data_IF_139804331168
#
_entry.id   IF_139804331168
#
_cell.length_a   1.000
_cell.length_b   1.000
_cell.length_c   1.000
_cell.angle_alpha   90.00
_cell.angle_beta   90.00
_cell.angle_gamma   90.00
#
_symmetry.space_group_name_H-M   'P 1'
#
loop_
_entity.id
_entity.type
_entity.pdbx_description
1 polymer ?
#
# COMPACT_ATOMS: atom_id res chain seq x y z
N UNK A 1 10.72 -21.34 -27.69
CA UNK A 1 10.61 -21.58 -26.24
C UNK A 1 11.84 -22.12 -25.74
N UNK A 2 12.41 -20.80 -25.39
CA UNK A 2 13.97 -20.77 -24.46
C UNK A 2 13.97 -20.16 -23.39
N UNK A 3 12.69 -19.38 -22.70
CA UNK A 3 12.79 -18.62 -21.66
C UNK A 3 12.89 -19.32 -20.33
N UNK A 4 11.79 -20.88 -20.50
CA UNK A 4 11.67 -21.68 -18.99
C UNK A 4 12.26 -23.17 -19.07
N UNK A 5 12.47 -23.56 -20.58
CA UNK A 5 13.14 -24.69 -20.80
C UNK A 5 14.53 -24.72 -20.77
N UNK A 6 15.31 -23.77 -20.08
CA UNK A 6 16.60 -23.60 -19.88
C UNK A 6 16.70 -23.48 -18.35
N UNK A 7 15.60 -23.42 -17.41
CA UNK A 7 15.98 -23.42 -15.67
C UNK A 7 16.68 -24.58 -15.29
N UNK A 8 17.48 -25.69 -16.13
CA UNK A 8 18.40 -26.47 -15.86
C UNK A 8 19.69 -26.13 -15.50
N UNK A 9 20.12 -24.84 -15.13
CA UNK A 9 21.30 -24.48 -15.41
C UNK A 9 21.01 -23.06 -14.26
N UNK A 10 22.15 -22.90 -13.38
CA UNK A 10 22.27 -21.65 -12.26
C UNK A 10 22.80 -20.47 -13.73
N UNK A 11 23.30 -20.38 -14.86
CA UNK A 11 23.55 -19.28 -15.63
C UNK A 11 21.95 -18.59 -16.07
N UNK A 12 20.79 -19.43 -16.88
CA UNK A 12 19.55 -19.39 -17.12
C UNK A 12 18.55 -18.81 -16.06
N UNK A 13 19.10 -19.63 -14.52
CA UNK A 13 18.03 -18.89 -13.45
C UNK A 13 18.91 -17.35 -13.21
N UNK A 14 19.65 -17.16 -13.37
CA UNK A 14 20.46 -15.90 -13.22
C UNK A 14 19.88 -14.71 -14.53
N UNK A 15 20.14 -15.27 -14.98
CA UNK A 15 19.00 -14.54 -16.15
C UNK A 15 17.66 -14.29 -15.95
N UNK A 16 17.39 -14.87 -15.98
CA UNK A 16 15.82 -15.13 -15.77
C UNK A 16 15.57 -14.02 -14.30
N UNK A 17 16.35 -14.36 -13.49
CA UNK A 17 16.24 -13.17 -12.38
C UNK A 17 16.43 -11.89 -12.55
N UNK A 18 17.46 -11.57 -13.62
CA UNK A 18 17.85 -10.55 -14.04
C UNK A 18 16.44 -9.42 -14.77
N UNK A 19 15.96 -10.37 -15.79
CA UNK A 19 14.80 -10.06 -16.52
C UNK A 19 13.79 -9.58 -15.66
N UNK A 20 13.43 -10.66 -14.69
CA UNK A 20 12.59 -10.13 -13.95
C UNK A 20 12.72 -9.29 -12.75
N UNK A 21 13.95 -8.73 -12.68
CA UNK A 21 14.43 -7.38 -11.94
C UNK A 21 13.95 -6.53 -12.38
N UNK A 22 14.53 -5.95 -14.05
CA UNK A 22 14.21 -5.38 -15.13
C UNK A 22 13.19 -4.71 -15.03
N UNK A 23 12.40 -5.71 -14.83
CA UNK A 23 10.78 -5.58 -15.46
C UNK A 23 10.47 -4.89 -13.61
N UNK A 24 10.48 -5.54 -13.23
CA UNK A 24 9.90 -5.40 -11.61
C UNK A 24 10.34 -3.53 -10.99
N UNK A 25 11.90 -3.34 -11.19
CA UNK A 25 12.29 -2.30 -11.49
C UNK A 25 11.23 -1.21 -12.10
N UNK A 26 11.32 -1.37 -13.34
CA UNK A 26 10.74 -0.46 -14.57
C UNK A 26 9.21 -0.21 -14.01
N UNK A 27 8.29 -1.32 -13.60
CA UNK A 27 7.03 -1.14 -12.98
C UNK A 27 7.10 -0.44 -11.83
N UNK A 28 7.66 -0.20 -11.15
CA UNK A 28 7.57 0.10 -9.69
C UNK A 28 8.56 1.87 -10.13
N UNK A 29 9.41 1.96 -11.22
CA UNK A 29 9.46 3.93 -11.41
C UNK A 29 8.01 4.58 -12.12
N UNK A 30 7.52 3.13 -13.14
CA UNK A 30 6.39 3.81 -13.48
C UNK A 30 5.53 4.41 -12.63
N UNK A 31 5.17 3.13 -11.59
CA UNK A 31 4.38 3.33 -10.73
C UNK A 31 4.81 4.42 -9.17
N UNK A 32 5.87 5.35 -9.37
CA UNK A 32 6.75 5.68 -8.39
C UNK A 32 6.01 6.50 -7.18
N UNK A 33 4.76 7.54 -8.05
CA UNK A 33 3.87 7.66 -7.08
C UNK A 33 3.03 6.95 -5.65
N UNK A 34 3.02 5.76 -6.10
CA UNK A 34 2.76 4.74 -5.15
C UNK A 34 3.88 4.13 -3.92
N UNK A 35 4.97 3.95 -4.62
CA UNK A 35 6.25 3.45 -4.31
C UNK A 35 6.64 4.38 -3.28
N UNK A 36 6.95 5.65 -3.90
CA UNK A 36 7.97 6.85 -3.26
C UNK A 36 7.49 7.21 -1.72
N UNK A 37 6.20 6.61 -1.51
CA UNK A 37 6.14 7.15 0.23
C UNK A 37 6.28 5.92 1.04
N UNK A 38 6.82 4.79 0.41
CA UNK A 38 7.28 3.70 1.31
C UNK A 38 9.23 3.63 1.16
N UNK A 39 9.41 3.89 0.21
CA UNK A 39 11.08 4.36 -0.11
C UNK A 39 11.63 5.60 0.91
N UNK A 40 10.88 6.43 1.19
CA UNK A 40 10.86 7.86 1.69
C UNK A 40 11.00 7.70 3.14
N UNK A 41 10.63 6.61 3.64
CA UNK A 41 9.65 6.21 4.99
C UNK A 41 10.75 5.19 5.73
N UNK A 42 10.98 3.96 4.82
CA UNK A 42 11.92 2.97 5.41
C UNK A 42 13.24 2.96 4.98
N UNK A 43 13.79 4.18 4.19
CA UNK A 43 15.09 3.98 3.85
C UNK A 43 15.78 3.04 3.02
N UNK A 44 14.16 2.28 2.42
CA UNK A 44 14.53 1.27 1.39
C UNK A 44 14.96 2.08 0.10
N UNK A 45 15.49 1.45 -0.63
CA UNK A 45 15.86 1.54 -2.33
C UNK A 45 14.86 1.19 -3.40
N UNK A 46 14.94 1.07 -4.30
CA UNK A 46 13.62 1.43 -5.13
C UNK A 46 14.66 -0.14 -5.99
N UNK A 47 15.33 -0.32 -5.86
CA UNK A 47 16.09 -1.55 -6.10
C UNK A 47 16.18 -2.81 -5.14
N UNK A 48 15.97 -2.31 -3.65
CA UNK A 48 15.77 -3.46 -2.95
C UNK A 48 14.11 -3.96 -2.57
N UNK A 49 13.03 -3.22 -3.43
CA UNK A 49 11.77 -3.13 -3.05
C UNK A 49 11.74 -4.32 -4.51
N UNK A 50 11.83 -3.66 -5.15
CA UNK A 50 12.32 -5.26 -6.78
C UNK A 50 12.54 -6.31 -6.62
N UNK A 51 13.83 -6.50 -5.81
CA UNK A 51 14.08 -7.91 -5.47
C UNK A 51 13.22 -8.53 -4.25
N UNK A 52 12.75 -7.99 -3.48
CA UNK A 52 12.10 -8.68 -2.55
C UNK A 52 10.81 -8.85 -3.52
N UNK A 53 10.17 -7.73 -4.36
CA UNK A 53 9.62 -8.61 -5.45
C UNK A 53 9.02 -8.87 -5.59
N UNK A 54 9.95 -9.77 -6.35
CA UNK A 54 10.36 -11.05 -7.30
C UNK A 54 10.95 -12.33 -6.07
N UNK A 55 11.57 -12.40 -5.36
CA UNK A 55 12.12 -13.17 -4.51
C UNK A 55 11.00 -14.45 -3.97
N UNK A 56 9.83 -14.32 -3.70
CA UNK A 56 8.98 -15.91 -3.77
C UNK A 56 8.89 -16.11 -5.04
N UNK A 57 9.17 -15.66 -6.09
CA UNK A 57 8.86 -16.08 -7.72
C UNK A 57 10.31 -17.49 -7.47
N UNK A 58 11.20 -17.53 -7.24
CA UNK A 58 12.31 -17.92 -7.24
C UNK A 58 12.45 -18.80 -5.97
N UNK A 59 12.05 -19.04 -5.08
CA UNK A 59 11.44 -20.19 -3.69
C UNK A 59 11.58 -21.49 -4.84
N UNK A 60 12.16 -22.87 -4.07
CA UNK A 60 12.18 -23.67 -4.52
C UNK A 60 11.23 -24.59 -3.98
N UNK A 61 10.21 -25.17 -4.42
CA UNK A 61 9.68 -26.57 -3.29
C UNK A 61 10.33 -27.48 -2.63
N UNK A 62 9.47 -28.70 -1.83
CA UNK A 62 10.45 -29.95 -2.09
C UNK A 62 10.92 -30.36 -2.93
N UNK A 63 10.99 -30.78 -4.07
CA UNK A 63 10.97 -31.19 -5.35
C UNK A 63 11.89 -30.77 -6.15
N UNK A 64 12.56 -29.17 -5.62
CA UNK A 64 13.82 -28.53 -6.11
C UNK A 64 12.66 -27.41 -7.11
N UNK A 65 11.84 -27.30 -7.80
CA UNK A 65 10.78 -26.63 -9.30
C UNK A 65 10.94 -25.20 -8.39
N UNK A 66 10.42 -24.39 -9.01
CA UNK A 66 10.55 -22.63 -9.12
C UNK A 66 9.06 -22.69 -9.47
N UNK A 67 7.61 -23.84 -8.89
CA UNK A 67 6.45 -23.79 -8.17
C UNK A 67 5.48 -22.69 -8.94
N UNK A 68 6.49 -21.47 -8.33
CA UNK A 68 5.54 -19.85 -8.21
C UNK A 68 5.50 -19.38 -9.99
N UNK A 69 6.45 -19.91 -10.54
CA UNK A 69 6.79 -19.28 -11.99
C UNK A 69 6.19 -20.28 -13.05
N UNK A 70 6.35 -21.44 -12.81
CA UNK A 70 6.00 -22.58 -13.48
C UNK A 70 4.31 -22.95 -13.24
N UNK A 71 3.45 -22.98 -12.00
CA UNK A 71 2.58 -23.44 -11.97
C UNK A 71 1.52 -22.08 -12.94
N UNK A 72 1.74 -20.51 -12.39
CA UNK A 72 1.18 -20.16 -13.29
C UNK A 72 1.57 -19.70 -15.08
N UNK A 73 2.99 -20.17 -15.73
CA UNK A 73 2.81 -20.43 -16.98
C UNK A 73 1.89 -21.17 -17.35
N UNK A 74 1.90 -22.61 -16.70
CA UNK A 74 1.12 -23.87 -17.28
C UNK A 74 -0.21 -23.71 -16.92
N UNK A 75 -1.29 -22.85 -16.13
CA UNK A 75 -2.32 -22.55 -16.23
C UNK A 75 -2.63 -21.12 -17.08
N UNK A 76 -1.67 -20.63 -17.57
CA UNK A 76 -1.99 -19.38 -18.36
C UNK A 76 -3.03 -19.81 -20.02
N UNK A 77 -3.93 -18.61 -19.80
CA UNK A 77 -5.15 -19.12 -21.34
C UNK A 77 -5.19 -17.65 -22.13
N UNK A 78 -4.54 -17.82 -23.10
CA UNK A 78 -4.84 -18.73 -24.35
C UNK A 78 -3.01 -19.47 -23.75
N UNK A 79 -2.54 -20.99 -23.96
CA UNK A 79 -1.47 -21.71 -23.91
C UNK A 79 -0.61 -20.81 -24.53
N UNK A 80 0.91 -20.38 -23.95
CA UNK A 80 1.76 -19.77 -24.30
C UNK A 80 2.77 -20.63 -25.46
N UNK A 81 2.62 -20.45 -26.36
CA UNK A 81 3.48 -20.72 -27.95
C UNK A 81 4.52 -20.35 -28.17
N UNK A 82 4.78 -18.83 -28.04
CA UNK A 82 5.76 -17.91 -28.69
C UNK A 82 6.72 -17.15 -27.36
N UNK A 83 7.66 -17.46 -27.41
CA UNK A 83 8.59 -16.39 -26.64
C UNK A 83 8.31 -14.81 -26.23
N UNK A 84 7.90 -13.84 -26.97
CA UNK A 84 6.73 -12.88 -26.93
C UNK A 84 5.84 -12.98 -26.33
N UNK A 85 4.83 -13.95 -26.17
CA UNK A 85 4.30 -14.33 -25.64
C UNK A 85 4.37 -14.89 -23.72
N UNK A 86 5.66 -15.44 -24.25
CA UNK A 86 6.11 -15.88 -22.73
C UNK A 86 6.65 -14.81 -22.35
N UNK A 87 7.48 -13.55 -22.84
CA UNK A 87 7.68 -12.59 -21.94
C UNK A 87 6.96 -11.68 -21.20
N UNK A 88 5.61 -11.54 -22.19
CA UNK A 88 4.12 -10.90 -21.90
C UNK A 88 3.63 -11.51 -20.63
N UNK A 89 3.79 -12.60 -20.49
CA UNK A 89 3.02 -13.55 -19.43
C UNK A 89 4.18 -13.27 -18.19
N UNK A 90 5.20 -13.49 -18.47
CA UNK A 90 6.57 -12.74 -17.55
C UNK A 90 5.99 -11.81 -16.94
N UNK A 91 6.13 -10.43 -18.02
CA UNK A 91 6.38 -9.18 -17.67
C UNK A 91 4.67 -8.87 -16.63
N UNK A 92 3.53 -9.54 -17.03
CA UNK A 92 2.16 -9.60 -15.78
C UNK A 92 2.44 -10.35 -14.66
N UNK A 93 3.08 -11.71 -14.77
CA UNK A 93 3.13 -12.13 -13.73
C UNK A 93 4.21 -11.18 -12.55
N UNK A 94 5.32 -10.65 -13.15
CA UNK A 94 6.23 -10.10 -12.18
C UNK A 94 5.25 -8.27 -11.68
N UNK A 95 4.86 -7.72 -12.60
CA UNK A 95 4.08 -6.61 -12.45
C UNK A 95 2.98 -6.85 -11.09
N UNK A 96 2.65 -8.47 -11.10
CA UNK A 96 1.14 -8.38 -10.33
C UNK A 96 1.83 -8.69 -8.91
N UNK A 97 3.14 -9.47 -8.71
CA UNK A 97 3.92 -9.71 -8.19
C UNK A 97 4.69 -8.08 -7.01
N UNK A 98 4.74 -7.37 -7.88
CA UNK A 98 5.48 -6.07 -7.99
C UNK A 98 4.38 -5.02 -7.05
N UNK A 99 3.09 -5.10 -7.32
CA UNK A 99 2.10 -4.41 -6.68
C UNK A 99 1.78 -5.25 -5.52
N UNK A 100 1.77 -6.59 -5.25
CA UNK A 100 1.14 -7.44 -4.09
C UNK A 100 2.42 -6.83 -3.21
N UNK A 101 3.68 -6.73 -3.55
CA UNK A 101 4.72 -6.43 -2.01
C UNK A 101 4.32 -4.77 -1.64
N UNK A 102 4.43 -3.99 -2.94
CA UNK A 102 4.18 -2.40 -2.25
C UNK A 102 2.67 -2.65 -1.48
N UNK A 103 1.47 -3.38 -1.92
CA UNK A 103 0.16 -3.21 -1.11
C UNK A 103 0.83 -3.94 0.47
N UNK A 104 1.96 -4.91 0.30
CA UNK A 104 2.11 -5.13 2.32
C UNK A 104 3.14 -4.52 2.86
N UNK A 105 3.68 -3.49 1.74
CA UNK A 105 4.86 -2.44 2.64
C UNK A 105 3.85 -1.52 3.08
N UNK A 106 3.25 -1.19 2.34
CA UNK A 106 1.82 -0.19 2.52
C UNK A 106 0.91 -0.57 4.01
N UNK A 107 0.32 -1.19 4.06
CA UNK A 107 -0.13 -2.11 5.50
C UNK A 107 0.64 -1.82 6.56
N UNK A 108 2.15 -1.94 6.65
CA UNK A 108 2.55 -1.72 7.55
C UNK A 108 3.20 -0.19 7.71
N UNK A 109 3.02 0.30 6.44
CA UNK A 109 3.41 1.98 6.38
C UNK A 109 2.72 2.80 6.21
N UNK A 110 1.33 2.72 6.46
CA UNK A 110 0.06 3.62 6.21
C UNK A 110 -1.15 2.96 7.10
N UNK A 111 -1.46 3.55 8.26
CA UNK A 111 -2.48 3.66 9.51
C UNK A 111 -3.65 3.83 8.61
N UNK A 112 -4.28 4.80 7.86
CA UNK A 112 -5.29 4.66 7.14
C UNK A 112 -5.43 3.35 6.18
N UNK A 113 -4.48 3.02 4.92
CA UNK A 113 -4.35 1.73 4.44
C UNK A 113 -5.04 1.02 5.02
N UNK A 114 -4.57 0.60 6.24
CA UNK A 114 -4.39 -0.48 7.18
C UNK A 114 -6.21 -0.60 7.68
N UNK A 115 -6.68 0.74 8.11
CA UNK A 115 -7.92 0.64 8.26
C UNK A 115 -8.83 0.28 7.60
N UNK A 116 -8.58 1.09 6.61
CA UNK A 116 -9.42 0.57 4.90
C UNK A 116 -9.50 -1.07 5.01
N UNK A 117 -8.25 -1.33 5.11
CA UNK A 117 -8.37 -2.79 4.62
C UNK A 117 -8.98 -4.17 5.84
N UNK A 118 -8.84 -3.76 7.02
CA UNK A 118 -9.37 -4.22 7.99
C UNK A 118 -11.01 -3.62 7.81
N UNK A 119 -11.77 -2.44 7.39
CA UNK A 119 -13.06 -2.09 7.64
C UNK A 119 -13.75 -2.95 6.27
N UNK A 120 -12.95 -3.27 4.90
CA UNK A 120 -13.55 -4.18 4.29
C UNK A 120 -13.19 -5.88 5.04
N UNK A 121 -12.07 -6.15 5.31
CA UNK A 121 -12.17 -7.59 5.72
C UNK A 121 -13.87 -7.88 6.88
N UNK A 122 -13.90 -6.96 7.77
CA UNK A 122 -14.78 -6.81 8.65
C UNK A 122 -16.29 -6.87 7.59
N UNK A 123 -16.43 -6.71 6.18
CA UNK A 123 -17.40 -6.83 5.44
C UNK A 123 -17.00 -8.19 5.17
N UNK A 124 -15.73 -8.89 4.63
CA UNK A 124 -15.99 -9.62 4.33
C UNK A 124 -16.71 -10.72 5.27
N UNK A 125 -15.95 -10.77 6.54
CA UNK A 125 -16.61 -11.87 7.62
C UNK A 125 -18.48 -11.60 7.66
N UNK A 126 -18.33 -10.43 7.80
CA UNK A 126 -20.08 -9.59 7.99
C UNK A 126 -21.00 -10.48 6.96
N UNK A 127 -20.61 -10.43 5.54
CA UNK A 127 -21.35 -10.70 4.09
C UNK A 127 -20.94 -12.18 3.60
N UNK A 128 -20.12 -12.95 4.13
CA UNK A 128 -20.03 -14.37 3.80
C UNK A 128 -19.18 -14.17 2.06
N UNK A 129 -18.02 -13.36 2.17
CA UNK A 129 -17.15 -13.38 1.25
C UNK A 129 -16.01 -13.75 2.07
N UNK A 130 -15.00 -14.15 0.71
CA UNK A 130 -13.49 -14.71 0.95
C UNK A 130 -12.28 -14.15 0.59
N UNK A 131 -11.37 -14.84 1.01
CA UNK A 131 -9.90 -14.06 0.45
C UNK A 131 -9.92 -14.97 -0.19
N UNK A 132 -8.98 -15.32 -1.98
CA UNK A 132 -8.14 -16.14 -2.23
C UNK A 132 -7.28 -15.72 -3.06
N UNK A 133 -6.19 -16.40 -3.16
CA UNK A 133 -5.08 -16.01 -3.82
C UNK A 133 -5.13 -16.42 -5.46
N UNK A 134 -4.89 -15.98 -6.44
CA UNK A 134 -4.87 -16.33 -7.67
C UNK A 134 -3.72 -15.63 -8.91
N UNK A 135 -2.96 -16.13 -9.18
CA UNK A 135 -1.67 -15.70 -10.10
C UNK A 135 -1.40 -14.12 -9.07
N UNK A 136 -0.91 -14.52 -8.35
CA UNK A 136 0.06 -14.09 -7.25
C UNK A 136 -0.83 -12.46 -7.30
N UNK A 137 -2.21 -12.85 -7.01
CA UNK A 137 -2.97 -11.31 -6.50
C UNK A 137 -3.95 -12.27 -5.51
N UNK A 138 -3.92 -11.42 -4.52
CA UNK A 138 -5.66 -11.23 -3.71
C UNK A 138 -6.66 -11.01 -4.33
N UNK A 139 -7.45 -11.85 -4.29
CA UNK A 139 -8.92 -11.32 -4.41
C UNK A 139 -10.08 -11.56 -3.52
N UNK A 140 -11.00 -10.67 -3.66
CA UNK A 140 -12.35 -11.18 -2.83
C UNK A 140 -13.31 -11.96 -3.87
N UNK A 141 -13.94 -13.01 -3.31
CA UNK A 141 -14.85 -13.84 -3.66
C UNK A 141 -15.87 -14.55 -3.19
N UNK A 142 -17.14 -14.56 -3.47
CA UNK A 142 -18.37 -14.93 -2.61
C UNK A 142 -17.50 -16.42 -2.12
N UNK A 143 -18.44 -16.67 -0.59
CA UNK A 143 -17.89 -17.98 0.12
C UNK A 143 -18.36 -19.30 -0.54
N UNK A 144 -19.06 -18.96 -1.77
CA UNK A 144 -19.52 -20.51 -2.02
C UNK A 144 -18.78 -20.65 -3.85
N UNK A 145 -18.05 -19.86 -3.99
CA UNK A 145 -17.71 -19.78 -5.53
C UNK A 145 -15.98 -20.63 -4.96
N UNK A 146 -15.97 -21.96 -5.27
CA UNK A 146 -14.96 -22.85 -4.77
C UNK A 146 -13.63 -22.06 -5.53
N UNK A 147 -13.59 -21.94 -7.16
CA UNK A 147 -12.43 -21.08 -7.46
C UNK A 147 -12.38 -20.17 -8.85
N UNK A 148 -11.16 -19.41 -8.72
CA UNK A 148 -11.49 -18.46 -9.65
C UNK A 148 -11.93 -19.01 -11.21
N UNK A 149 -12.86 -19.14 -12.09
CA UNK A 149 -12.58 -19.50 -13.15
C UNK A 149 -13.20 -18.63 -14.49
N UNK A 150 -12.01 -18.17 -14.84
CA UNK A 150 -12.02 -17.22 -16.27
C UNK A 150 -11.20 -15.74 -15.83
N UNK A 151 -11.58 -14.82 -16.74
CA UNK A 151 -10.60 -13.61 -16.84
C UNK A 151 -11.04 -12.77 -15.70
N UNK A 152 -9.78 -12.30 -14.88
CA UNK A 152 -10.20 -11.45 -13.83
C UNK A 152 -9.89 -10.16 -14.56
N UNK A 153 -10.40 -9.27 -13.78
CA UNK A 153 -10.32 -7.54 -14.20
C UNK A 153 -8.72 -7.62 -13.91
N UNK A 154 -8.48 -6.90 -14.66
CA UNK A 154 -6.76 -6.16 -14.30
C UNK A 154 -6.64 -5.06 -13.55
N UNK A 155 -5.94 -4.94 -12.95
CA UNK A 155 -5.74 -3.57 -11.61
C UNK A 155 -5.93 -2.27 -12.11
N UNK A 156 -5.29 -1.83 -14.01
CA UNK A 156 -5.51 -0.59 -14.03
C UNK A 156 -6.64 -0.55 -14.71
N UNK A 157 -7.70 -1.62 -14.83
CA UNK A 157 -9.20 -1.22 -15.37
C UNK A 157 -10.69 -0.99 -14.35
N UNK A 158 -9.89 -1.81 -12.75
CA UNK A 158 -10.01 -1.51 -11.98
C UNK A 158 -10.16 -0.20 -11.14
N UNK A 159 -9.06 0.28 -10.95
CA UNK A 159 -8.73 1.56 -10.85
C UNK A 159 -9.58 1.97 -11.60
N UNK A 160 -10.05 2.34 -12.85
CA UNK A 160 -11.05 3.56 -13.51
C UNK A 160 -12.54 3.19 -13.36
N UNK A 161 -13.20 2.13 -12.25
CA UNK A 161 -14.13 2.03 -12.18
C UNK A 161 -14.96 2.87 -11.53
N UNK A 162 -16.48 3.15 -11.93
CA UNK A 162 -17.10 4.68 -11.55
C UNK A 162 -17.07 5.07 -10.10
N UNK A 163 -16.57 5.84 -9.74
CA UNK A 163 -16.88 6.23 -8.30
C UNK A 163 -18.06 5.85 -7.72
N UNK A 164 -19.27 5.87 -8.17
CA UNK A 164 -20.34 5.46 -7.73
C UNK A 164 -20.42 4.46 -6.77
N UNK A 165 -19.45 3.33 -7.52
CA UNK A 165 -19.97 2.32 -6.99
C UNK A 165 -19.29 1.98 -5.57
N UNK A 166 -18.17 2.60 -5.14
CA UNK A 166 -17.71 2.89 -3.51
C UNK A 166 -18.23 4.16 -2.69
N UNK A 167 -19.23 4.56 -2.88
CA UNK A 167 -19.81 5.33 -2.64
C UNK A 167 -20.51 4.74 -1.15
N UNK A 168 -21.56 3.97 -1.53
CA UNK A 168 -22.46 3.53 -0.30
C UNK A 168 -21.64 2.47 0.71
N UNK A 169 -20.98 2.68 1.40
CA UNK A 169 -20.25 1.50 2.38
C UNK A 169 -21.11 0.26 2.89
N UNK A 170 -22.51 0.08 3.39
CA UNK A 170 -23.03 -1.24 3.28
C UNK A 170 -22.92 -2.24 2.42
N UNK A 171 -23.09 -1.96 1.45
CA UNK A 171 -23.41 -2.69 -0.21
C UNK A 171 -22.12 -2.44 -1.03
N UNK A 172 -20.92 -1.61 -0.40
CA UNK A 172 -19.68 -1.84 -1.20
C UNK A 172 -19.08 -2.74 -2.42
N UNK A 173 -19.42 -3.92 -1.33
CA UNK A 173 -18.88 -5.20 -2.28
C UNK A 173 -19.90 -6.06 -3.41
N UNK A 174 -21.25 -5.32 -2.89
CA UNK A 174 -22.42 -6.27 -3.59
C UNK A 174 -22.76 -5.28 -4.64
N UNK A 175 -22.32 -3.69 -4.99
CA UNK A 175 -22.26 -2.96 -5.52
C UNK A 175 -21.22 -3.54 -6.82
N UNK A 176 -20.04 -3.37 -6.65
CA UNK A 176 -18.74 -3.71 -7.29
C UNK A 176 -19.30 -5.32 -8.08
N UNK A 177 -19.69 -5.79 -7.35
CA UNK A 177 -19.72 -7.43 -7.75
C UNK A 177 -20.98 -7.66 -9.01
N UNK A 178 -22.33 -7.00 -8.77
CA UNK A 178 -23.12 -6.71 -9.41
C UNK A 178 -22.75 -5.80 -10.81
N UNK A 179 -21.80 -4.77 -10.92
CA UNK A 179 -21.09 -4.29 -11.65
C UNK A 179 -20.22 -5.20 -12.30
N UNK A 180 -19.05 -5.98 -11.95
CA UNK A 180 -18.52 -7.21 -12.85
C UNK A 180 -19.38 -7.77 -13.61
N UNK A 181 -20.43 -8.51 -13.12
CA UNK A 181 -21.32 -9.25 -13.64
C UNK A 181 -22.00 -9.00 -14.75
N UNK A 182 -23.06 -7.64 -14.54
CA UNK A 182 -23.47 -7.13 -15.36
C UNK A 182 -23.04 -6.40 -16.70
N UNK A 183 -22.26 -5.48 -16.22
CA UNK A 183 -21.24 -4.68 -17.49
C UNK A 183 -20.19 -5.12 -17.80
N UNK A 184 -19.45 -5.94 -16.96
CA UNK A 184 -18.31 -5.98 -17.80
C UNK A 184 -18.25 -8.18 -18.02
N UNK A 185 -17.05 -8.45 -19.20
CA UNK A 185 -16.76 -9.50 -19.49
C UNK A 185 -15.70 -10.65 -18.42
N UNK A 186 -15.75 -9.51 -16.94
CA UNK A 186 -14.64 -10.33 -16.00
C UNK A 186 -15.41 -11.18 -14.94
N UNK A 187 -14.70 -12.33 -14.42
CA UNK A 187 -14.96 -13.28 -13.59
C UNK A 187 -15.67 -12.18 -12.03
N UNK A 188 -16.40 -12.73 -11.44
CA UNK A 188 -16.95 -11.93 -9.98
C UNK A 188 -16.01 -12.26 -9.25
N UNK A 189 -14.96 -11.14 -9.19
CA UNK A 189 -13.81 -11.38 -8.28
C UNK A 189 -12.75 -10.06 -8.24
N UNK A 190 -12.83 -9.36 -7.37
CA UNK A 190 -12.33 -8.03 -6.71
C UNK A 190 -11.21 -8.10 -6.05
N UNK A 191 -10.01 -7.77 -6.53
CA UNK A 191 -8.69 -7.51 -6.50
C UNK A 191 -8.22 -6.57 -5.59
N UNK A 192 -8.37 -7.22 -3.83
CA UNK A 192 -8.34 -6.63 -2.26
C UNK A 192 -7.46 -5.56 -2.58
N UNK A 193 -6.47 -5.34 -2.46
CA UNK A 193 -5.53 -3.98 -2.57
C UNK A 193 -6.20 -3.00 -3.26
N UNK A 194 -6.13 -3.52 -4.45
CA UNK A 194 -6.97 -2.27 -5.80
C UNK A 194 -7.82 -1.32 -5.20
N UNK A 195 -9.10 -2.54 -4.66
CA UNK A 195 -10.05 -2.26 -3.75
C UNK A 195 -9.58 -1.05 -2.72
N UNK A 196 -8.11 -1.06 -1.80
CA UNK A 196 -8.46 -0.46 -0.78
C UNK A 196 -7.73 1.07 -1.34
N UNK A 197 -6.61 0.72 -2.31
CA UNK A 197 -6.13 2.17 -3.25
C UNK A 197 -7.01 2.89 -3.50
N UNK A 198 -8.44 2.19 -4.36
CA UNK A 198 -9.21 3.15 -4.95
C UNK A 198 -10.37 3.66 -3.87
N UNK A 199 -10.32 3.32 -2.76
CA UNK A 199 -11.28 3.74 -1.90
C UNK A 199 -10.23 4.83 -0.81
N UNK A 200 -9.18 4.78 -0.92
CA UNK A 200 -7.93 5.73 0.05
C UNK A 200 -8.15 6.71 -1.28
N UNK A 201 -7.90 6.85 -2.94
CA UNK A 201 -7.46 7.34 -3.21
C UNK A 201 -9.28 8.31 -3.60
N UNK A 202 -10.28 7.88 -3.67
CA UNK A 202 -11.17 8.59 -3.62
C UNK A 202 -11.62 9.69 -2.12
N UNK A 203 -11.25 8.86 -1.17
CA UNK A 203 -11.33 9.92 0.42
C UNK A 203 -10.48 10.77 0.33
N UNK A 204 -8.90 10.72 -0.67
CA UNK A 204 -8.53 12.21 -0.83
C UNK A 204 -8.86 12.90 -2.07
N UNK A 205 -9.31 12.24 -3.14
CA UNK A 205 -9.65 13.39 -4.02
C UNK A 205 -11.42 14.49 -3.74
N UNK A 206 -12.23 13.79 -2.69
CA UNK A 206 -13.00 14.34 -2.17
C UNK A 206 -12.31 15.30 -0.94
N UNK A 207 -10.81 15.14 -0.79
CA UNK A 207 -10.51 16.64 0.31
C UNK A 207 -10.10 17.66 -0.94
N UNK A 208 -9.53 17.80 -2.06
CA UNK A 208 -9.13 18.25 -2.90
C UNK A 208 -10.57 19.24 -3.67
N UNK A 209 -11.64 18.37 -3.89
CA UNK A 209 -13.27 19.28 -4.23
C UNK A 209 -13.45 19.66 -2.60
N UNK A 210 -13.32 19.98 -1.64
CA UNK A 210 -14.06 20.38 -0.35
C UNK A 210 -13.64 21.36 0.05
N UNK A 211 -12.21 22.38 -0.70
CA UNK A 211 -12.71 23.37 -0.91
C UNK A 211 -13.70 24.58 -1.68
N UNK A 212 -14.26 23.62 -2.12
CA UNK A 212 -16.03 24.27 -2.67
C UNK A 212 -16.84 23.33 -2.56
N UNK A 213 -17.90 23.84 -1.78
CA UNK A 213 -19.48 23.07 -1.74
C UNK A 213 -19.24 22.44 -0.27
N UNK A 214 -20.28 22.70 0.45
CA UNK A 214 -20.65 21.20 1.51
C UNK A 214 -21.59 20.59 1.43
N UNK A 215 -20.81 18.84 1.37
CA UNK A 215 -21.41 17.95 1.80
C UNK A 215 -20.81 17.10 3.21
N UNK A 216 -21.18 17.64 4.58
CA UNK A 216 -20.71 17.67 5.61
C UNK A 216 -21.61 15.89 6.24
N UNK A 217 -20.82 15.24 6.37
CA UNK A 217 -20.64 14.55 7.74
C UNK A 217 -19.82 13.03 8.26
N UNK A 218 -19.78 12.58 6.79
CA UNK A 218 -17.96 11.10 7.27
C UNK A 218 -16.54 12.34 6.98
N UNK A 219 -16.79 13.23 6.09
CA UNK A 219 -15.32 14.12 6.13
C UNK A 219 -14.80 15.11 7.35
N UNK A 220 -15.65 15.34 8.00
CA UNK A 220 -15.65 15.76 9.38
C UNK A 220 -14.73 14.82 10.54
N UNK A 221 -15.10 13.53 10.15
CA UNK A 221 -14.78 12.38 11.07
C UNK A 221 -13.51 11.97 11.11
N UNK A 222 -12.82 11.45 9.93
CA UNK A 222 -11.26 11.35 10.24
C UNK A 222 -10.24 12.97 10.49
N UNK A 223 -10.42 13.91 10.46
CA UNK A 223 -10.22 15.28 10.09
C UNK A 223 -10.27 15.52 11.76
N UNK A 224 -11.42 15.12 12.53
CA UNK A 224 -11.36 15.47 14.48
C UNK A 224 -10.73 14.30 14.59
N UNK A 225 -10.55 12.72 13.58
CA UNK A 225 -9.96 12.09 14.40
C UNK A 225 -8.61 12.46 14.70
N UNK A 226 -7.86 12.63 13.36
CA UNK A 226 -6.44 12.95 13.10
C UNK A 226 -5.92 14.26 14.25
N UNK A 227 -7.00 15.41 14.19
CA UNK A 227 -6.58 16.47 15.25
C UNK A 227 -6.69 16.16 16.32
N UNK A 228 -7.86 15.15 16.98
CA UNK A 228 -7.75 14.53 18.26
C UNK A 228 -6.64 13.93 19.24
N UNK A 229 -5.97 13.43 17.89
CA UNK A 229 -4.75 12.32 18.29
C UNK A 229 -3.98 13.24 17.84
N UNK A 230 -3.53 13.83 17.10
CA UNK A 230 -2.37 15.01 16.98
C UNK A 230 -2.30 16.02 18.20
N UNK A 231 -3.43 16.34 18.89
CA UNK A 231 -4.02 16.96 20.56
C UNK A 231 -3.09 15.96 20.90
N UNK A 232 -3.54 15.01 21.43
CA UNK A 232 -2.87 13.73 22.71
C UNK A 232 -1.52 13.51 22.60
N UNK A 233 -0.92 13.28 20.81
CA UNK A 233 0.28 13.61 20.84
C UNK A 233 1.04 15.01 21.27
N UNK A 234 0.42 16.17 21.19
CA UNK A 234 1.29 17.03 21.60
C UNK A 234 0.82 17.16 23.39
N UNK A 235 -0.14 16.76 24.24
CA UNK A 235 -0.30 16.54 25.53
C UNK A 235 1.02 15.40 25.46
N UNK A 236 1.26 14.58 25.56
CA UNK A 236 2.61 13.85 25.19
C UNK A 236 3.95 14.18 25.16
N UNK A 237 3.76 15.02 24.19
CA UNK A 237 5.01 15.93 24.00
C UNK A 237 4.89 16.92 25.60
N UNK A 238 4.58 17.68 25.33
CA UNK A 238 4.43 18.36 26.88
C UNK A 238 4.62 17.54 28.42
N UNK A 239 4.04 16.57 28.84
CA UNK A 239 4.21 16.12 29.89
C UNK A 239 5.62 15.20 29.66
N UNK A 240 6.18 14.18 28.71
CA UNK A 240 7.20 13.51 28.97
C UNK A 240 8.85 14.56 28.60
N UNK A 241 8.41 15.84 27.96
CA UNK A 241 9.99 16.17 27.40
C UNK A 241 9.65 17.71 27.60
N UNK A 242 8.71 18.44 27.83
CA UNK A 242 9.09 19.69 28.01
C UNK A 242 8.81 20.01 29.28
N UNK A 243 7.78 19.44 30.16
CA UNK A 243 7.62 19.38 31.65
C UNK A 243 9.33 18.77 32.39
N UNK A 244 9.90 17.73 31.63
CA UNK A 244 10.64 17.13 31.81
C UNK A 244 11.98 17.71 32.10
N UNK A 245 11.93 18.60 31.29
CA UNK A 245 13.26 19.79 30.70
C UNK A 245 14.04 19.18 29.56
N UNK A 246 13.59 18.27 29.06
CA UNK A 246 14.49 17.32 28.03
C UNK A 246 14.43 18.34 26.56
N UNK A 247 13.37 19.01 26.44
CA UNK A 247 13.23 20.38 25.54
C UNK A 247 12.90 21.75 26.32
N UNK A 248 13.18 22.25 25.60
CA UNK A 248 13.25 23.94 25.99
C UNK A 248 11.50 24.28 25.42
N UNK A 249 11.15 25.19 26.13
CA UNK A 249 9.63 25.78 25.36
C UNK A 249 9.89 26.36 23.85
N UNK A 250 10.90 26.67 23.36
CA UNK A 250 11.27 26.89 21.75
C UNK A 250 11.38 25.55 21.42
N UNK A 251 12.17 24.58 21.77
CA UNK A 251 12.31 23.49 21.11
C UNK A 251 11.05 22.40 21.02
N UNK A 252 10.38 22.86 21.93
CA UNK A 252 8.69 22.08 21.96
C UNK A 252 8.11 22.53 21.04
N UNK A 253 8.29 24.31 20.71
CA UNK A 253 6.99 24.97 19.83
C UNK A 253 7.40 24.50 18.32
N UNK A 254 9.01 24.39 17.94
CA UNK A 254 9.36 23.68 16.87
C UNK A 254 8.90 22.03 16.04
N UNK A 255 9.22 21.27 17.33
CA UNK A 255 8.00 19.63 17.41
C UNK A 255 6.76 19.64 17.56
N UNK A 256 5.64 20.87 17.84
CA UNK A 256 4.83 21.10 17.34
C UNK A 256 4.70 21.02 15.94
N UNK A 257 5.25 22.70 15.22
CA UNK A 257 4.77 22.54 14.28
C UNK A 257 5.63 21.39 12.94
N UNK A 258 6.54 20.49 13.69
CA UNK A 258 7.09 19.45 12.79
C UNK A 258 6.13 18.21 13.06
N UNK A 259 4.93 18.20 13.93
CA UNK A 259 4.07 17.48 14.41
C UNK A 259 2.80 17.46 13.40
N UNK A 260 2.43 19.10 13.32
CA UNK A 260 1.41 19.49 12.58
C UNK A 260 1.84 18.73 10.92
N UNK A 261 2.50 19.49 10.67
CA UNK A 261 2.73 19.21 9.23
C UNK A 261 3.25 17.87 8.75
N UNK A 262 3.46 16.66 9.87
CA UNK A 262 3.30 15.48 9.95
C UNK A 262 2.05 14.73 9.96
N UNK A 263 0.93 15.43 10.44
CA UNK A 263 -0.23 15.11 10.69
C UNK A 263 -0.82 15.91 9.38
N UNK A 264 -0.41 16.68 8.63
CA UNK A 264 -1.12 17.55 7.32
C UNK A 264 -0.90 16.10 6.36
N UNK A 265 0.48 15.53 6.26
CA UNK A 265 1.29 14.60 5.28
C UNK A 265 0.43 13.17 5.56
N UNK A 266 0.30 12.96 6.88
CA UNK A 266 -0.81 11.38 7.18
C UNK A 266 -2.35 11.84 6.47
N UNK A 267 -2.62 13.29 6.62
CA UNK A 267 -3.96 12.88 5.98
C UNK A 267 -3.94 12.76 4.39
N UNK A 268 -3.13 13.42 3.96
CA UNK A 268 -2.61 13.34 2.14
C UNK A 268 -2.21 11.82 2.34
N UNK A 269 -1.73 10.84 2.85
CA UNK A 269 -1.95 9.36 2.89
C UNK A 269 0.06 9.29 2.66
N UNK A 270 0.54 9.69 3.64
CA UNK A 270 2.44 9.52 4.03
C UNK A 270 3.15 10.45 3.99
N UNK A 271 3.90 10.72 5.34
CA UNK A 271 5.17 11.51 5.52
C UNK A 271 6.37 11.48 4.42
N UNK A 272 5.88 13.18 4.02
CA UNK A 272 7.23 13.31 3.32
C UNK A 272 8.89 13.31 4.03
N UNK A 273 9.80 13.74 3.32
CA UNK A 273 10.83 13.03 3.14
C UNK A 273 12.09 13.16 4.20
N UNK A 274 12.08 12.01 4.95
CA UNK A 274 12.30 11.73 6.52
C UNK A 274 12.30 12.82 7.58
N UNK A 275 12.34 12.43 8.62
CA UNK A 275 12.29 13.01 9.82
C UNK A 275 12.92 14.17 10.12
N UNK A 276 13.72 14.16 10.26
CA UNK A 276 15.34 15.35 9.90
C UNK A 276 14.28 16.24 9.15
N UNK A 277 13.89 16.71 7.99
CA UNK A 277 13.23 17.38 7.30
C UNK A 277 12.10 18.31 7.77
N UNK A 278 11.30 17.75 8.78
CA UNK A 278 9.97 18.50 9.28
C UNK A 278 10.57 19.44 10.82
N UNK A 279 11.81 18.56 11.09
CA UNK A 279 12.69 19.65 12.26
C UNK A 279 13.54 20.55 11.51
N UNK A 280 14.10 20.27 10.23
CA UNK A 280 14.68 21.65 9.60
C UNK A 280 14.01 22.47 9.12
N UNK A 281 12.83 22.00 8.12
CA UNK A 281 11.93 23.14 8.28
C UNK A 281 11.40 24.11 9.67
N UNK A 282 11.81 24.23 10.72
CA UNK A 282 11.29 25.01 11.99
C UNK A 282 12.61 25.23 12.92
N UNK A 283 13.72 24.76 12.52
CA UNK A 283 14.97 24.88 13.24
C UNK A 283 15.78 25.01 12.67
N UNK A 284 16.44 26.70 12.51
CA UNK A 284 16.91 27.24 11.42
C UNK A 284 18.98 26.52 11.73
N UNK A 285 19.45 25.90 10.69
CA UNK A 285 20.71 25.63 10.51
C UNK A 285 20.98 24.51 11.79
N UNK A 286 20.46 23.67 11.95
CA UNK A 286 19.63 22.27 12.43
C UNK A 286 20.75 21.09 11.45
N UNK A 287 22.35 20.51 12.77
CA UNK A 287 22.78 19.86 11.43
C UNK A 287 22.20 18.62 11.96
N UNK A 288 22.68 17.77 10.91
CA UNK A 288 22.27 15.84 10.98
C UNK A 288 22.93 15.06 12.33
N UNK A 289 24.25 15.98 12.75
CA UNK A 289 24.43 15.06 14.13
C UNK A 289 23.63 15.28 15.29
N UNK A 290 23.67 16.88 15.32
CA UNK A 290 22.84 17.55 16.59
C UNK A 290 21.34 16.50 16.28
N UNK A 291 20.69 16.50 15.24
CA UNK A 291 19.50 15.91 14.84
C UNK A 291 19.43 14.19 15.72
N UNK A 292 20.54 13.26 15.01
CA UNK A 292 21.19 12.34 15.69
C UNK A 292 21.01 12.06 16.90
N UNK A 293 21.81 12.81 17.84
CA UNK A 293 21.76 12.24 19.02
C UNK A 293 21.07 12.91 19.89
N UNK A 294 20.07 14.05 19.52
CA UNK A 294 18.85 14.50 20.47
C UNK A 294 17.90 14.68 20.13
N UNK A 295 17.79 14.40 19.18
CA UNK A 295 16.06 14.74 18.01
C UNK A 295 15.35 13.30 17.65
N UNK A 296 16.07 12.56 16.77
CA UNK A 296 15.71 11.68 16.01
C UNK A 296 15.29 10.64 17.45
N UNK A 297 15.44 10.13 18.49
CA UNK A 297 14.38 9.34 18.94
C UNK A 297 13.24 9.86 19.86
N UNK A 298 13.32 11.46 19.79
CA UNK A 298 12.17 11.90 20.68
C UNK A 298 10.93 12.04 19.33
N UNK A 299 11.80 12.67 18.51
CA UNK A 299 10.35 12.84 16.92
C UNK A 299 10.09 11.50 16.69
N UNK A 300 11.02 10.19 16.49
CA UNK A 300 10.29 8.88 15.85
C UNK A 300 9.28 8.05 17.12
N UNK A 301 9.70 8.33 18.49
CA UNK A 301 8.76 7.96 19.34
C UNK A 301 7.49 8.97 19.12
N UNK A 302 7.66 9.80 19.37
CA UNK A 302 6.25 11.00 18.93
C UNK A 302 5.85 10.78 17.64
N UNK A 303 6.17 10.23 16.54
CA UNK A 303 5.66 9.68 15.40
C UNK A 303 4.76 8.45 15.58
N UNK A 304 5.11 7.60 16.39
CA UNK A 304 4.44 6.65 16.65
C UNK A 304 3.59 6.30 17.93
N UNK A 305 3.40 7.60 18.74
CA UNK A 305 2.12 7.76 19.40
C UNK A 305 1.26 8.05 18.66
N UNK A 306 1.69 9.13 17.49
CA UNK A 306 0.95 9.89 17.02
C UNK A 306 0.10 8.68 15.91
N UNK A 307 0.81 7.88 15.65
CA UNK A 307 -0.01 6.60 14.71
C UNK A 307 -0.66 6.00 15.33
N UNK A 308 -0.41 5.55 16.47
CA UNK A 308 -1.18 4.68 17.67
C UNK A 308 -2.70 5.50 18.23
N UNK A 309 -2.14 6.68 18.62
CA UNK A 309 -3.61 7.50 18.73
C UNK A 309 -4.03 7.96 17.72
N UNK A 310 -3.80 7.95 16.26
CA UNK A 310 -5.01 8.01 15.65
C UNK A 310 -5.59 6.34 15.34
N UNK A 311 -4.94 5.56 15.62
CA UNK A 311 -5.49 4.02 15.24
C UNK A 311 -6.27 4.19 16.77
N UNK A 312 -6.46 4.12 17.50
CA UNK A 312 -6.69 4.22 19.05
C UNK A 312 -8.21 5.21 18.23
N UNK A 313 -8.26 6.55 18.31
CA UNK A 313 -9.11 6.59 17.93
C UNK A 313 -10.05 6.23 16.55
N UNK A 314 -9.34 5.79 15.69
CA UNK A 314 -10.39 4.82 14.52
C UNK A 314 -10.70 3.75 15.15
N UNK A 315 -10.65 3.68 16.07
CA UNK A 315 -11.01 2.22 16.86
C UNK A 315 -12.68 2.48 17.66
N UNK A 316 -12.87 3.69 17.90
CA UNK A 316 -14.13 4.03 18.39
C UNK A 316 -14.98 4.22 17.89
#
# INVERSE_FOLDING_TARGET
MNLFSTLDCQQSINNLVEICFKIALSHLRFNYKKVHRIILRDEISLEDIAIDSITSLFERDQMGCFKNILEPFNSWQPPIKTEEEALFFLTKLVQKRADQHISHLLRESDPLFSKLADSVNYLLKKYSYRKTSYFGTIFIINSLTENISGKTIPIEEFEKLPAKLFTEKKNLLQNIFLYLNSETSYVSAIPFNALIHKLKELNTALYNISESTTEQNDNIEINSIVAQALNKTIQKLDDTYISKEKLSMDEGEKFRKALMDISRDIKDGGVNPGLYKYLLAHIQALDEETYKQKYHNILEYLLKVLKQNIADELVQ
#
